data_IF_288976563760
#
_entry.id   IF_288976563760
#
_cell.length_a   1.000
_cell.length_b   1.000
_cell.length_c   1.000
_cell.angle_alpha   90.00
_cell.angle_beta   90.00
_cell.angle_gamma   90.00
#
_symmetry.space_group_name_H-M   'P 1'
#
loop_
_entity.id
_entity.type
_entity.pdbx_description
1 polymer ?
#
# COMPACT_ATOMS: atom_id res chain seq x y z
N UNK A 1 -44.76 11.78 13.70
CA UNK A 1 -44.18 10.59 14.60
C UNK A 1 -42.44 10.71 14.11
N UNK A 2 -41.77 10.90 15.06
CA UNK A 2 -40.32 11.00 15.51
C UNK A 2 -39.61 9.59 15.54
N UNK A 3 -38.86 9.45 14.20
CA UNK A 3 -38.01 8.07 14.47
C UNK A 3 -36.60 8.36 14.41
N UNK A 4 -36.46 8.25 15.80
CA UNK A 4 -34.93 8.65 16.71
C UNK A 4 -33.95 7.48 16.11
N UNK A 5 -33.40 7.37 15.13
CA UNK A 5 -32.17 6.16 15.13
C UNK A 5 -31.04 6.91 15.47
N UNK A 6 -30.80 6.20 16.96
CA UNK A 6 -29.76 6.30 17.47
C UNK A 6 -28.42 5.22 16.58
N UNK A 7 -27.55 6.27 15.91
CA UNK A 7 -26.23 5.41 16.03
C UNK A 7 -25.66 4.95 17.30
N UNK A 8 -25.37 3.82 17.28
CA UNK A 8 -24.69 3.31 18.61
C UNK A 8 -23.23 2.94 17.57
N UNK A 9 -22.42 4.20 17.59
CA UNK A 9 -21.26 4.32 17.06
C UNK A 9 -20.19 4.18 18.04
N UNK A 10 -20.03 2.63 18.28
CA UNK A 10 -19.42 2.02 19.04
C UNK A 10 -17.32 2.63 18.47
N UNK A 11 -16.71 3.33 19.11
CA UNK A 11 -15.42 3.61 18.73
C UNK A 11 -14.87 2.64 18.66
N UNK A 12 -14.79 1.91 17.73
CA UNK A 12 -13.56 0.85 16.66
C UNK A 12 -12.06 1.41 17.73
N UNK A 13 -11.61 1.01 18.29
CA UNK A 13 -9.97 0.96 18.75
C UNK A 13 -9.29 1.25 17.32
N UNK A 14 -8.55 2.33 17.36
CA UNK A 14 -7.94 2.72 15.53
C UNK A 14 -6.95 1.98 15.86
N UNK A 15 -6.65 0.79 14.66
CA UNK A 15 -5.77 -0.29 14.81
C UNK A 15 -4.61 0.61 14.23
N UNK A 16 -3.79 0.52 14.78
CA UNK A 16 -2.06 0.49 14.28
C UNK A 16 -1.71 -0.09 13.13
N UNK A 17 -1.58 0.03 12.17
CA UNK A 17 -0.62 -0.52 11.11
C UNK A 17 0.73 -0.39 10.55
N UNK A 18 1.51 -1.32 10.36
CA UNK A 18 2.96 -1.23 9.49
C UNK A 18 2.71 -1.61 7.90
N UNK A 19 3.72 -0.96 7.53
CA UNK A 19 3.78 -0.67 5.87
C UNK A 19 4.94 -1.19 5.47
N UNK A 20 5.06 -2.47 5.02
CA UNK A 20 6.34 -2.91 3.84
C UNK A 20 5.73 -2.29 2.30
N UNK A 21 6.92 -2.41 1.71
CA UNK A 21 6.98 -2.02 0.15
C UNK A 21 8.01 -2.71 -0.34
N UNK A 22 7.60 -4.04 -1.67
CA UNK A 22 8.69 -4.72 -2.15
C UNK A 22 8.19 -4.35 -3.71
N UNK A 23 9.36 -4.32 -4.00
CA UNK A 23 9.85 -4.23 -5.70
C UNK A 23 9.29 -5.75 -6.67
N UNK A 24 8.09 -5.79 -6.81
CA UNK A 24 7.60 -6.77 -6.88
C UNK A 24 7.98 -7.15 -8.31
N UNK A 25 7.79 -6.07 -9.38
CA UNK A 25 8.50 -6.61 -11.05
C UNK A 25 9.24 -5.34 -11.14
N UNK A 26 10.69 -5.55 -11.94
CA UNK A 26 11.58 -4.80 -12.66
C UNK A 26 12.06 -4.86 -13.61
N UNK A 27 12.83 -4.78 -14.49
CA UNK A 27 13.63 -4.30 -15.70
C UNK A 27 14.90 -4.72 -15.23
N UNK A 28 15.91 -5.61 -15.60
CA UNK A 28 17.17 -6.14 -15.12
C UNK A 28 18.14 -5.35 -14.87
N UNK A 29 17.79 -4.49 -16.17
CA UNK A 29 18.59 -3.17 -16.04
C UNK A 29 18.06 -1.76 -15.66
N UNK A 30 17.23 -1.94 -15.14
CA UNK A 30 16.82 -0.41 -14.22
C UNK A 30 18.07 0.11 -13.32
N UNK A 31 18.11 1.38 -13.18
CA UNK A 31 19.04 2.24 -12.64
C UNK A 31 18.61 2.07 -11.02
N UNK A 32 17.71 2.61 -10.62
CA UNK A 32 17.20 2.60 -9.17
C UNK A 32 17.01 1.72 -8.14
N UNK A 33 15.89 0.67 -8.72
CA UNK A 33 15.40 -0.85 -7.56
C UNK A 33 15.67 -2.00 -8.85
N UNK A 34 16.02 -3.09 -7.66
CA UNK A 34 16.25 -4.01 -8.44
C UNK A 34 14.24 -5.15 -7.71
N UNK A 35 14.05 -6.40 -8.59
CA UNK A 35 12.95 -6.37 -8.03
C UNK A 35 13.44 -7.68 -6.49
N UNK A 36 12.12 -7.77 -5.52
CA UNK A 36 12.53 -8.17 -4.63
C UNK A 36 13.00 -7.01 -3.68
N UNK A 37 13.69 -6.25 -3.85
CA UNK A 37 14.24 -5.01 -2.83
C UNK A 37 13.03 -4.68 -1.84
N UNK A 38 13.43 -4.49 -0.88
CA UNK A 38 12.44 -4.72 0.45
C UNK A 38 12.55 -3.18 1.13
N UNK A 39 11.92 -2.72 1.67
CA UNK A 39 11.89 -1.44 2.45
C UNK A 39 10.54 -1.08 3.62
N UNK A 40 11.14 -1.07 4.62
CA UNK A 40 10.35 -0.86 5.66
C UNK A 40 9.28 0.95 6.28
N UNK A 41 8.45 1.13 6.09
CA UNK A 41 7.97 2.54 5.91
C UNK A 41 7.81 2.60 7.50
N UNK A 42 8.24 4.02 7.81
CA UNK A 42 8.82 4.90 7.44
C UNK A 42 10.39 4.86 7.60
N UNK A 43 10.65 3.80 8.20
CA UNK A 43 12.59 3.71 8.65
C UNK A 43 13.17 3.67 7.38
N UNK A 44 12.82 3.15 6.31
CA UNK A 44 13.51 3.12 4.84
C UNK A 44 13.45 4.05 3.31
N UNK A 45 12.37 5.08 4.05
CA UNK A 45 11.67 6.39 3.03
C UNK A 45 12.78 7.15 2.48
N UNK A 46 13.98 7.11 3.15
CA UNK A 46 15.28 7.60 2.60
C UNK A 46 15.89 7.20 1.30
N UNK A 47 15.62 5.22 1.26
CA UNK A 47 16.49 4.81 0.50
C UNK A 47 15.60 4.21 -0.71
N UNK A 48 14.71 5.18 -0.83
CA UNK A 48 13.09 4.37 -2.17
C UNK A 48 13.64 5.53 -3.20
N UNK A 49 13.66 5.75 -3.88
CA UNK A 49 13.96 6.97 -5.38
C UNK A 49 12.92 7.85 -5.48
N UNK A 50 13.15 9.03 -5.40
CA UNK A 50 12.19 10.18 -5.60
C UNK A 50 10.86 10.14 -6.49
N UNK A 51 11.19 9.21 -7.63
CA UNK A 51 9.83 9.10 -8.80
C UNK A 51 8.84 7.66 -7.90
N UNK A 52 9.58 6.84 -7.35
CA UNK A 52 8.68 5.84 -7.24
C UNK A 52 8.10 6.37 -5.49
N UNK A 53 8.97 7.12 -4.88
CA UNK A 53 7.67 7.53 -3.25
C UNK A 53 6.85 8.54 -4.26
N UNK A 54 6.97 9.12 -4.65
CA UNK A 54 6.03 10.34 -4.97
C UNK A 54 5.06 9.68 -5.94
N UNK A 55 5.13 8.53 -6.49
CA UNK A 55 3.92 7.60 -7.06
C UNK A 55 3.06 6.85 -5.90
N UNK A 56 3.68 6.52 -4.84
CA UNK A 56 3.08 5.70 -3.46
C UNK A 56 2.45 6.62 -2.82
N UNK A 57 2.87 7.65 -2.06
CA UNK A 57 2.33 8.87 -1.42
C UNK A 57 1.07 8.31 -1.03
N UNK A 58 0.54 8.77 -1.84
CA UNK A 58 -0.98 8.68 -1.71
C UNK A 58 -1.91 7.24 -0.88
N UNK A 59 -1.15 6.33 -1.29
CA UNK A 59 -1.26 4.97 -1.60
C UNK A 59 -1.14 4.75 0.27
N UNK A 60 0.46 4.81 0.33
CA UNK A 60 0.94 4.84 1.82
C UNK A 60 0.47 5.67 2.45
N UNK A 61 -0.24 6.86 2.64
CA UNK A 61 -1.29 7.59 3.55
C UNK A 61 -2.29 7.26 3.84
N UNK A 62 -3.09 6.54 3.01
CA UNK A 62 -4.27 5.83 3.02
C UNK A 62 -4.54 4.71 3.62
N UNK A 63 -3.23 4.07 3.31
CA UNK A 63 -3.38 2.44 4.61
C UNK A 63 -2.83 3.15 5.62
N UNK A 64 -1.78 3.85 5.64
CA UNK A 64 -1.45 4.45 7.28
C UNK A 64 -2.50 4.47 8.21
N UNK A 65 -3.60 5.07 7.79
CA UNK A 65 -4.97 5.66 8.54
C UNK A 65 -6.01 4.99 7.99
N UNK A 66 -5.78 3.35 7.36
CA UNK A 66 -7.02 2.25 7.92
C UNK A 66 -8.38 2.13 6.63
N UNK A 67 -7.53 3.08 5.82
CA UNK A 67 -8.18 3.20 4.11
C UNK A 67 -7.95 1.89 3.54
N UNK A 68 -9.23 0.81 3.28
CA UNK A 68 -9.39 0.35 2.00
C UNK A 68 -9.99 0.59 0.52
N UNK A 69 -8.70 0.39 -0.29
CA UNK A 69 -9.51 0.43 -1.40
C UNK A 69 -9.92 -0.60 -1.97
N UNK A 70 -11.45 -0.26 -2.20
CA UNK A 70 -11.96 -2.12 -2.27
C UNK A 70 -11.99 -2.49 -4.05
N UNK A 71 -11.34 -1.80 -4.96
CA UNK A 71 -11.16 -2.64 -6.33
C UNK A 71 -10.06 -3.49 -6.33
N UNK A 72 -10.64 -4.47 -7.31
CA UNK A 72 -9.32 -4.99 -7.59
C UNK A 72 -8.35 -5.17 -9.14
N UNK A 73 -7.87 -5.89 -9.17
CA UNK A 73 -6.60 -5.94 -10.02
C UNK A 73 -6.84 -7.71 -10.48
N UNK A 74 -8.43 -7.78 -10.70
CA UNK A 74 -9.08 -9.27 -11.28
C UNK A 74 -8.11 -9.66 -12.28
N UNK A 75 -7.98 -10.95 -12.65
CA UNK A 75 -6.67 -11.33 -13.71
C UNK A 75 -5.75 -10.81 -14.23
N UNK A 76 -5.07 -10.15 -13.44
CA UNK A 76 -3.66 -9.21 -13.42
C UNK A 76 -2.90 -10.42 -12.87
N UNK A 77 -1.43 -9.58 -13.06
CA UNK A 77 -0.32 -10.54 -12.51
C UNK A 77 -0.55 -9.35 -10.52
N UNK A 78 -1.44 -8.71 -10.45
CA UNK A 78 -1.38 -7.71 -9.31
C UNK A 78 -2.09 -7.55 -8.72
N UNK A 79 -3.27 -9.13 -8.78
CA UNK A 79 -4.50 -9.01 -7.95
C UNK A 79 -4.15 -8.91 -6.41
N UNK A 80 -4.95 -8.07 -5.47
CA UNK A 80 -5.21 -7.48 -4.53
C UNK A 80 -5.56 -8.48 -3.34
N UNK A 81 -4.89 -8.85 -1.98
CA UNK A 81 -5.26 -8.93 -0.62
C UNK A 81 -6.19 -7.55 -0.09
N UNK A 82 -7.15 -7.87 0.13
CA UNK A 82 -8.24 -6.84 0.53
C UNK A 82 -8.86 -7.44 1.75
N UNK A 83 -7.97 -6.97 3.05
CA UNK A 83 -8.48 -7.24 4.98
C UNK A 83 -8.88 -8.34 5.18
N UNK A 84 -7.94 -9.55 4.93
CA UNK A 84 -8.20 -10.86 5.60
C UNK A 84 -7.45 -10.42 6.38
N UNK A 85 -7.73 -10.75 7.70
CA UNK A 85 -7.30 -10.46 8.93
C UNK A 85 -6.26 -9.26 9.39
N UNK A 86 -6.54 -8.28 8.49
CA UNK A 86 -5.83 -7.03 8.79
C UNK A 86 -4.66 -6.76 7.73
N UNK A 87 -4.26 -7.32 6.86
CA UNK A 87 -3.83 -7.45 5.79
C UNK A 87 -4.25 -6.69 4.44
N UNK A 88 -3.68 -6.06 3.68
CA UNK A 88 -4.37 -5.04 3.01
C UNK A 88 -2.82 -5.30 1.69
N UNK A 89 -2.87 -5.24 0.26
CA UNK A 89 -1.88 -4.99 -0.47
C UNK A 89 -2.42 -3.91 -1.83
N UNK A 90 -1.65 -3.02 -1.99
CA UNK A 90 -1.58 -2.08 -2.88
C UNK A 90 0.08 -2.30 -4.27
N UNK A 91 -0.75 -1.98 -5.65
CA UNK A 91 0.61 -2.35 -6.63
C UNK A 91 0.67 -0.91 -7.18
N UNK A 92 1.63 -0.18 -7.21
CA UNK A 92 1.35 1.34 -7.78
C UNK A 92 2.94 0.87 -8.75
N UNK A 93 3.14 1.63 -10.11
CA UNK A 93 4.31 1.57 -11.08
C UNK A 93 4.80 2.95 -10.82
N UNK A 94 6.38 2.34 -11.05
CA UNK A 94 6.84 4.27 -11.76
C UNK A 94 6.20 4.75 -12.57
N UNK A 95 6.52 5.86 -12.68
CA UNK A 95 6.19 6.77 -13.52
C UNK A 95 7.65 6.84 -14.12
N UNK A 96 8.54 6.86 -14.37
CA UNK A 96 10.07 6.91 -14.39
C UNK A 96 10.25 5.54 -16.11
N UNK A 97 9.98 5.68 -17.21
CA UNK A 97 9.59 4.85 -17.94
C UNK A 97 11.15 4.03 -18.72
N UNK A 98 12.19 4.69 -17.81
CA UNK A 98 13.45 4.00 -18.13
C UNK A 98 13.89 3.16 -16.86
N UNK A 99 13.06 3.16 -15.78
CA UNK A 99 13.40 2.33 -14.81
C UNK A 99 12.07 0.73 -14.54
N UNK A 100 10.80 1.21 -15.68
CA UNK A 100 10.04 0.32 -15.73
C UNK A 100 9.75 -0.88 -14.59
N UNK A 101 9.25 -0.15 -13.57
CA UNK A 101 9.40 -1.07 -11.94
C UNK A 101 7.90 -1.21 -11.06
N UNK A 102 7.13 -1.36 -10.67
CA UNK A 102 6.12 -1.92 -10.00
C UNK A 102 6.25 -2.32 -8.48
N UNK A 103 6.02 -1.34 -7.83
CA UNK A 103 6.26 -1.56 -6.08
C UNK A 103 4.48 -2.31 -5.77
N UNK A 104 4.68 -3.41 -4.51
CA UNK A 104 3.70 -4.01 -4.04
C UNK A 104 3.62 -2.95 -2.52
N UNK A 105 3.18 -2.28 -2.25
CA UNK A 105 2.96 -1.80 -0.58
C UNK A 105 1.90 -3.17 0.43
N UNK A 106 2.40 -3.34 1.38
CA UNK A 106 1.47 -4.14 2.21
C UNK A 106 1.14 -3.63 3.21
N UNK A 107 0.47 -3.39 3.67
CA UNK A 107 -0.27 -3.56 4.89
C UNK A 107 -1.08 -4.53 6.42
N UNK A 108 -0.18 -3.80 7.31
CA UNK A 108 -0.63 -5.42 8.26
C UNK A 108 -1.14 -4.72 9.49
N UNK A 109 -2.22 -4.84 9.90
CA UNK A 109 -2.62 -4.35 11.28
C UNK A 109 -1.53 -4.66 12.52
N UNK A 110 -1.45 -3.86 13.03
CA UNK A 110 -0.81 -4.18 14.39
C UNK A 110 -1.35 -3.70 15.58
N UNK A 111 -1.79 -4.76 16.67
CA UNK A 111 -2.73 -4.44 17.72
C UNK A 111 -2.80 -3.33 18.17
#
# INVERSE_FOLDING_TARGET
>A
MIFNMGYAGGQAKKRKYKIDIEIYEARKDTWCHKKSDKFEYPKDIGKICPWLLASMQDFIRLLEHGVTLTWKYEGTPYEKVIDPDGVTTEYVRCPDPTANLVAKITRTAVG
#
